data_IF_902278110720
#
_entry.id   IF_902278110720
#
_cell.length_a   1.000
_cell.length_b   1.000
_cell.length_c   1.000
_cell.angle_alpha   90.00
_cell.angle_beta   90.00
_cell.angle_gamma   90.00
#
_symmetry.space_group_name_H-M   'P 1'
#
loop_
_entity.id
_entity.type
_entity.pdbx_description
1 polymer ?
#
# COMPACT_ATOMS: atom_id res chain seq x y z
N UNK A 1 0.63 -23.71 25.09
CA UNK A 1 0.50 -21.86 25.38
C UNK A 1 0.37 -21.19 24.43
N UNK A 2 -1.20 -20.23 24.66
CA UNK A 2 -1.26 -20.08 23.36
C UNK A 2 -0.38 -18.81 22.65
N UNK A 3 0.19 -18.56 21.34
CA UNK A 3 0.57 -17.67 20.70
C UNK A 3 0.75 -15.98 21.33
N UNK A 4 0.95 -15.42 21.73
CA UNK A 4 1.17 -13.95 21.92
C UNK A 4 1.35 -12.96 20.91
N UNK A 5 0.85 -12.20 20.44
CA UNK A 5 1.47 -10.70 19.87
C UNK A 5 2.64 -10.01 20.37
N UNK A 6 3.36 -9.57 19.40
CA UNK A 6 4.58 -8.89 20.07
C UNK A 6 3.97 -7.48 20.29
N UNK A 7 5.20 -7.19 21.38
CA UNK A 7 4.41 -5.82 22.16
C UNK A 7 4.20 -4.98 21.27
N UNK A 8 5.24 -4.62 20.67
CA UNK A 8 4.74 -3.05 19.85
C UNK A 8 3.73 -3.51 18.93
N UNK A 9 2.97 -4.80 18.43
CA UNK A 9 2.14 -4.59 18.04
C UNK A 9 0.57 -4.21 18.72
N UNK A 10 0.82 -3.95 19.78
CA UNK A 10 -0.35 -3.73 21.12
C UNK A 10 -0.08 -2.19 21.03
N UNK A 11 0.71 -1.21 20.25
CA UNK A 11 1.12 -0.41 20.61
C UNK A 11 0.56 0.64 18.82
N UNK A 12 -0.27 -0.03 18.34
CA UNK A 12 -0.27 0.56 16.74
C UNK A 12 -2.29 0.60 17.39
N UNK A 13 -2.61 1.93 17.57
CA UNK A 13 -3.73 2.57 17.93
C UNK A 13 -4.45 2.16 16.49
N UNK A 14 -5.70 1.64 15.86
CA UNK A 14 -6.48 1.29 14.89
C UNK A 14 -6.04 3.11 14.31
N UNK A 15 -6.16 2.80 12.89
CA UNK A 15 -5.98 3.43 12.19
C UNK A 15 -7.54 4.47 11.52
N UNK A 16 -7.95 5.40 11.97
CA UNK A 16 -9.00 6.49 11.96
C UNK A 16 -9.27 6.82 10.37
N UNK A 17 -10.15 6.34 9.90
CA UNK A 17 -10.11 6.96 8.64
C UNK A 17 -11.02 8.37 8.33
N UNK A 18 -10.56 9.22 7.34
CA UNK A 18 -10.95 10.72 7.62
C UNK A 18 -12.88 10.44 7.43
N UNK A 19 -13.07 11.49 7.63
CA UNK A 19 -14.81 11.27 7.49
C UNK A 19 -15.51 11.38 6.07
N UNK A 20 -16.30 10.58 5.64
CA UNK A 20 -16.20 10.23 4.18
C UNK A 20 -17.94 10.08 4.08
N UNK A 21 -18.78 10.40 4.78
CA UNK A 21 -20.28 10.57 5.08
C UNK A 21 -21.04 11.79 5.60
N UNK A 22 -21.57 11.85 4.33
CA UNK A 22 -22.35 13.29 4.91
C UNK A 22 -23.97 12.85 5.36
N UNK A 23 -24.60 13.07 6.19
CA UNK A 23 -26.14 13.13 6.77
C UNK A 23 -27.31 13.33 5.71
N UNK A 24 -27.10 14.22 4.55
CA UNK A 24 -27.92 14.66 3.74
C UNK A 24 -26.99 15.17 1.97
N UNK A 25 -28.09 14.97 1.54
CA UNK A 25 -27.85 15.61 0.11
C UNK A 25 -26.99 15.00 -0.77
N UNK A 26 -25.94 15.92 -1.96
CA UNK A 26 -24.92 15.20 -2.79
C UNK A 26 -23.67 15.19 -2.45
N UNK A 27 -23.20 14.20 -1.98
CA UNK A 27 -21.80 14.44 -1.34
C UNK A 27 -20.48 14.61 -2.47
N UNK A 28 -20.21 16.20 -2.52
CA UNK A 28 -18.97 16.35 -3.21
C UNK A 28 -17.64 15.89 -2.96
N UNK A 29 -16.61 14.50 -2.95
CA UNK A 29 -15.63 13.46 -2.50
C UNK A 29 -14.60 14.69 -2.79
N UNK A 30 -13.98 15.09 -1.69
CA UNK A 30 -12.39 15.70 -2.07
C UNK A 30 -11.21 15.08 -1.27
N UNK A 31 -11.57 14.29 -0.24
CA UNK A 31 -10.77 13.77 1.38
C UNK A 31 -9.42 13.21 1.05
N UNK A 32 -10.11 11.81 -0.19
CA UNK A 32 -8.75 11.01 0.06
C UNK A 32 -8.07 11.03 -1.59
N UNK A 33 -7.98 11.61 -1.89
CA UNK A 33 -7.09 11.98 -3.21
C UNK A 33 -7.90 11.03 -4.84
N UNK A 34 -8.59 10.73 -4.21
CA UNK A 34 -9.63 9.99 -5.27
C UNK A 34 -9.31 10.68 -7.07
N UNK A 35 -9.14 9.69 -7.81
CA UNK A 35 -9.30 10.31 -9.35
C UNK A 35 -10.54 10.80 -9.59
N UNK A 36 -10.92 12.47 -10.37
CA UNK A 36 -12.05 12.51 -10.54
C UNK A 36 -13.05 12.18 -11.98
N UNK A 37 -12.23 11.19 -12.53
CA UNK A 37 -11.99 10.84 -14.01
C UNK A 37 -12.59 9.33 -14.07
N UNK A 38 -12.55 8.70 -12.96
CA UNK A 38 -12.30 7.60 -13.31
C UNK A 38 -11.24 6.84 -13.89
N UNK A 39 -11.60 5.18 -13.87
CA UNK A 39 -10.04 4.66 -14.43
C UNK A 39 -10.31 4.73 -16.27
N UNK A 40 -9.20 4.49 -17.08
CA UNK A 40 -8.86 4.42 -18.82
C UNK A 40 -10.43 3.71 -18.84
N UNK A 41 -11.10 3.71 -20.25
CA UNK A 41 -12.02 2.55 -20.49
C UNK A 41 -11.33 1.68 -21.16
N UNK A 42 -9.66 1.63 -21.37
CA UNK A 42 -9.06 0.41 -21.96
C UNK A 42 -9.15 -0.60 -20.68
N UNK A 43 -8.63 0.10 -19.16
CA UNK A 43 -8.34 -0.60 -18.18
C UNK A 43 -9.83 -1.62 -17.86
N UNK A 44 -10.86 -0.82 -17.79
CA UNK A 44 -12.10 -1.44 -17.36
C UNK A 44 -12.49 -2.28 -18.65
N UNK A 45 -12.16 -2.37 -20.13
CA UNK A 45 -12.23 -3.48 -20.55
C UNK A 45 -11.48 -4.29 -20.25
N UNK A 46 -9.74 -4.62 -19.99
CA UNK A 46 -9.11 -5.38 -19.77
C UNK A 46 -10.07 -6.02 -18.03
N UNK A 47 -10.10 -5.60 -16.91
CA UNK A 47 -10.33 -5.78 -15.77
C UNK A 47 -12.13 -6.89 -16.47
N UNK A 48 -12.80 -6.19 -16.85
CA UNK A 48 -13.89 -6.98 -17.49
C UNK A 48 -13.72 -9.03 -18.11
N UNK A 49 -12.96 -8.86 -19.03
CA UNK A 49 -12.07 -9.48 -19.80
C UNK A 49 -11.49 -10.82 -18.89
N UNK A 50 -10.59 -10.12 -17.47
CA UNK A 50 -10.18 -10.82 -16.85
C UNK A 50 -11.27 -12.01 -15.39
N UNK A 51 -12.16 -11.31 -15.53
CA UNK A 51 -13.37 -12.11 -15.05
C UNK A 51 -13.46 -13.44 -15.54
N UNK A 52 -13.50 -13.65 -16.51
CA UNK A 52 -13.43 -15.14 -16.98
C UNK A 52 -12.64 -16.04 -16.36
N UNK A 53 -11.67 -15.43 -15.89
CA UNK A 53 -10.26 -16.00 -15.58
C UNK A 53 -9.84 -16.71 -13.62
N UNK A 54 -10.78 -15.48 -12.95
CA UNK A 54 -10.85 -15.66 -11.94
C UNK A 54 -10.35 -16.82 -11.11
N UNK A 55 -10.76 -17.86 -11.38
CA UNK A 55 -10.17 -19.34 -10.50
C UNK A 55 -9.02 -19.40 -10.57
N UNK A 56 -8.07 -19.00 -11.48
CA UNK A 56 -7.16 -19.23 -11.78
C UNK A 56 -5.76 -18.50 -10.79
N UNK A 57 -5.10 -18.65 -10.32
CA UNK A 57 -3.88 -17.85 -9.36
C UNK A 57 -3.33 -16.97 -10.60
N UNK A 58 -3.34 -15.70 -10.49
CA UNK A 58 -1.90 -14.79 -11.24
C UNK A 58 -0.86 -15.34 -11.40
N UNK A 59 -0.20 -14.32 -12.13
CA UNK A 59 1.11 -14.15 -12.43
C UNK A 59 1.86 -13.91 -11.07
N UNK A 60 2.30 -14.79 -10.18
CA UNK A 60 2.88 -14.41 -8.72
C UNK A 60 3.79 -13.29 -9.34
N UNK A 61 4.85 -13.41 -10.15
CA UNK A 61 5.88 -12.13 -10.15
C UNK A 61 5.50 -11.40 -11.12
N UNK A 62 4.28 -10.75 -10.89
CA UNK A 62 4.24 -9.45 -11.99
C UNK A 62 4.54 -9.21 -13.25
N UNK A 63 5.27 -10.23 -13.82
CA UNK A 63 5.96 -10.01 -14.74
C UNK A 63 6.04 -9.15 -15.88
N UNK A 64 4.95 -9.63 -16.44
CA UNK A 64 4.06 -8.81 -17.78
C UNK A 64 4.04 -6.99 -17.33
N UNK A 65 3.10 -7.27 -16.40
CA UNK A 65 3.13 -5.65 -15.97
C UNK A 65 4.62 -5.36 -15.45
N UNK A 66 5.63 -5.89 -14.96
CA UNK A 66 7.08 -5.08 -14.96
C UNK A 66 7.64 -4.88 -16.58
N UNK A 67 7.25 -5.92 -17.03
CA UNK A 67 7.99 -5.55 -18.60
C UNK A 67 7.12 -4.40 -19.45
N UNK A 68 6.04 -4.28 -18.71
CA UNK A 68 4.79 -3.26 -19.60
C UNK A 68 5.63 -1.83 -18.85
N UNK A 69 5.94 -1.70 -17.64
CA UNK A 69 6.04 -0.55 -17.14
C UNK A 69 7.69 -0.13 -17.19
N UNK A 70 8.35 -1.16 -17.98
CA UNK A 70 10.21 -1.40 -18.05
C UNK A 70 10.25 -0.33 -19.44
N UNK A 71 9.07 -0.64 -20.23
CA UNK A 71 9.12 -0.26 -21.97
C UNK A 71 8.43 0.96 -21.61
N UNK A 72 7.86 1.50 -20.82
CA UNK A 72 7.22 2.51 -21.21
C UNK A 72 8.00 4.13 -20.42
N UNK A 73 8.42 3.95 -19.40
CA UNK A 73 9.52 4.50 -18.83
C UNK A 73 11.14 4.15 -19.28
N UNK A 74 11.30 3.27 -19.52
CA UNK A 74 12.88 3.28 -19.97
C UNK A 74 13.83 2.79 -18.80
N UNK A 75 13.06 1.55 -17.97
CA UNK A 75 13.15 1.04 -16.72
C UNK A 75 13.74 -0.79 -16.73
N UNK A 76 14.71 -1.43 -16.58
CA UNK A 76 14.92 -2.99 -16.42
C UNK A 76 13.83 -3.16 -15.19
N UNK A 77 13.40 -4.32 -15.98
CA UNK A 77 11.88 -5.00 -15.51
C UNK A 77 12.82 -5.73 -14.15
N UNK A 78 13.48 -6.37 -14.13
CA UNK A 78 14.25 -6.86 -12.89
C UNK A 78 14.43 -6.04 -11.88
N UNK A 79 14.50 -4.41 -12.17
CA UNK A 79 14.54 -4.03 -10.63
C UNK A 79 13.08 -3.03 -10.38
N UNK A 80 12.36 -3.90 -10.62
CA UNK A 80 10.88 -2.96 -10.68
C UNK A 80 10.55 -4.35 -9.26
N UNK A 81 9.63 -4.00 -8.70
CA UNK A 81 8.94 -4.70 -7.46
C UNK A 81 7.13 -4.00 -7.32
N UNK A 82 6.42 -5.29 -7.89
CA UNK A 82 5.01 -4.56 -7.84
C UNK A 82 4.24 -5.41 -6.69
N UNK A 83 3.93 -4.43 -5.89
CA UNK A 83 2.91 -5.00 -4.64
C UNK A 83 1.06 -4.39 -4.74
N UNK A 84 0.32 -4.76 -3.65
CA UNK A 84 -0.52 -4.64 -4.24
C UNK A 84 -1.22 -3.23 -3.18
N UNK A 85 -0.54 -2.02 -3.42
CA UNK A 85 -0.64 -0.95 -3.31
C UNK A 85 0.54 -0.35 -2.77
N UNK A 86 1.53 1.01 -2.70
CA UNK A 86 2.04 1.32 -2.03
C UNK A 86 2.04 0.70 -0.96
N UNK A 87 1.23 0.99 0.29
CA UNK A 87 1.22 0.72 1.62
C UNK A 87 2.02 -0.56 1.97
N UNK A 88 1.72 -1.31 0.99
CA UNK A 88 2.45 -3.08 1.03
C UNK A 88 4.40 -2.71 0.97
N UNK A 89 4.08 -2.16 0.08
CA UNK A 89 5.76 -1.87 -0.34
C UNK A 89 6.62 -1.31 0.49
N UNK A 90 5.76 -0.35 1.15
CA UNK A 90 6.39 0.84 2.35
C UNK A 90 6.19 -0.14 3.59
N UNK A 91 5.56 -0.97 3.63
CA UNK A 91 5.29 -2.57 4.96
C UNK A 91 6.48 -3.21 4.62
N UNK A 92 6.85 -4.01 3.43
CA UNK A 92 7.85 -4.93 2.79
C UNK A 92 9.17 -3.89 3.14
N UNK A 93 9.36 -3.09 2.43
CA UNK A 93 10.84 -2.42 3.01
C UNK A 93 11.39 -1.83 4.11
N UNK A 94 10.50 -1.47 5.28
CA UNK A 94 10.92 -1.70 6.73
C UNK A 94 10.68 -2.95 6.98
N UNK A 95 10.33 -4.19 7.03
CA UNK A 95 10.57 -5.32 7.02
C UNK A 95 11.73 -5.83 6.69
N UNK A 96 12.36 -5.04 5.44
CA UNK A 96 13.37 -5.78 5.43
C UNK A 96 14.66 -5.42 5.71
N UNK A 97 14.44 -3.73 6.15
CA UNK A 97 15.61 -3.64 6.77
C UNK A 97 15.56 -2.65 8.12
N UNK A 98 14.49 -2.77 8.71
CA UNK A 98 14.47 -2.38 10.26
C UNK A 98 14.13 -3.54 11.38
N UNK A 99 14.78 -3.99 12.67
CA UNK A 99 13.96 -4.36 13.37
C UNK A 99 14.16 -3.68 14.60
N UNK A 100 13.75 -4.16 15.79
CA UNK A 100 13.87 -3.92 17.19
C UNK A 100 14.97 -3.70 17.39
N UNK A 101 15.25 -2.10 17.92
CA UNK A 101 16.48 -1.65 17.80
C UNK A 101 16.42 -0.42 16.88
N UNK A 102 16.23 -0.50 15.99
CA UNK A 102 16.68 0.67 14.93
C UNK A 102 15.28 1.57 14.84
N UNK A 103 15.42 3.10 14.03
CA UNK A 103 14.66 3.81 14.10
C UNK A 103 14.43 3.60 12.12
N UNK A 104 13.28 4.04 12.46
CA UNK A 104 12.64 4.33 11.16
C UNK A 104 12.45 6.53 11.07
N UNK A 105 13.15 7.10 9.99
CA UNK A 105 12.63 8.21 10.23
C UNK A 105 11.73 8.63 9.00
N UNK A 106 10.93 9.58 9.30
CA UNK A 106 9.76 10.29 8.56
C UNK A 106 9.62 11.18 9.10
N UNK A 107 8.94 11.96 8.20
CA UNK A 107 8.75 13.39 8.04
C UNK A 107 7.52 13.61 9.12
N UNK A 108 7.34 14.45 9.97
CA UNK A 108 6.15 14.79 11.04
C UNK A 108 4.67 15.33 10.71
N UNK A 109 4.74 15.87 9.41
CA UNK A 109 3.51 15.61 8.58
C UNK A 109 3.60 14.81 7.47
N UNK A 110 4.37 13.64 7.15
CA UNK A 110 4.20 12.87 6.31
C UNK A 110 3.43 11.78 6.54
N UNK A 111 2.62 10.70 5.83
CA UNK A 111 2.04 9.53 5.63
C UNK A 111 2.44 8.88 6.97
N UNK A 112 1.18 8.49 7.54
CA UNK A 112 1.33 7.58 8.65
C UNK A 112 1.73 5.94 8.20
N UNK A 113 1.52 5.25 7.03
CA UNK A 113 2.23 4.12 7.38
C UNK A 113 3.64 3.92 7.70
N UNK A 114 4.40 4.73 7.46
CA UNK A 114 5.98 4.73 8.20
C UNK A 114 5.67 4.61 9.35
N UNK A 115 5.11 5.45 10.29
CA UNK A 115 5.12 4.80 11.35
C UNK A 115 4.19 3.86 11.95
N UNK A 116 3.37 3.20 11.64
CA UNK A 116 2.65 2.13 11.79
C UNK A 116 3.77 1.18 10.97
N UNK A 117 4.24 1.15 10.21
CA UNK A 117 4.87 -0.19 9.73
C UNK A 117 6.41 -0.31 10.52
N UNK A 118 6.87 0.99 11.08
CA UNK A 118 7.65 0.97 12.05
C UNK A 118 7.75 -0.12 13.30
N UNK A 119 6.80 0.53 13.42
CA UNK A 119 5.82 -0.44 14.91
C UNK A 119 5.86 -1.77 14.64
N UNK A 120 5.17 -1.99 13.64
CA UNK A 120 4.73 -3.61 12.97
C UNK A 120 5.84 -4.47 13.08
N UNK A 121 7.28 -3.75 12.57
CA UNK A 121 8.66 -4.63 12.86
C UNK A 121 9.04 -4.52 14.12
N UNK A 122 8.71 -3.80 15.22
CA UNK A 122 9.41 -3.61 16.07
C UNK A 122 10.25 -2.84 16.26
N UNK A 123 10.20 -1.62 14.98
CA UNK A 123 11.77 -0.49 15.57
C UNK A 123 10.66 0.85 15.63
N UNK A 124 11.83 1.45 16.06
CA UNK A 124 11.23 2.92 16.53
C UNK A 124 10.67 4.08 15.63
N UNK A 125 9.47 4.51 15.49
CA UNK A 125 9.45 5.74 14.39
C UNK A 125 9.90 6.77 14.64
N UNK A 126 10.96 7.62 13.93
CA UNK A 126 10.79 9.06 14.56
C UNK A 126 10.75 10.16 13.75
N UNK A 127 9.87 10.96 14.27
CA UNK A 127 9.69 12.10 13.53
C UNK A 127 10.26 12.98 13.59
N UNK A 128 10.82 13.43 12.58
CA UNK A 128 11.83 14.80 12.01
C UNK A 128 11.09 16.51 10.95
#
# INVERSE_FOLDING_TARGET
MPPRPLPSILEIDPYVPGESEADTGRVIRLASNEGAFGPSPAAMAAFRAAAASLHRYPDGGSVELRRAIGRRFGYDPDRLVCGNGSDELIALLIKAFAAPGDEVLHSQHGFLMYALSAKAAGAVPVSA
#
